data_IF_421495049672
#
_entry.id   IF_421495049672
#
_cell.length_a   1.000
_cell.length_b   1.000
_cell.length_c   1.000
_cell.angle_alpha   90.00
_cell.angle_beta   90.00
_cell.angle_gamma   90.00
#
_symmetry.space_group_name_H-M   'P 1'
#
loop_
_entity.id
_entity.type
_entity.pdbx_description
1 polymer ?
#
# COMPACT_ATOMS: atom_id res chain seq x y z
N UNK A 1 16.62 -9.35 -15.02
CA UNK A 1 17.45 -8.79 -15.42
C UNK A 1 17.17 -6.73 -15.37
N UNK A 2 15.55 -6.51 -14.75
CA UNK A 2 15.43 -5.10 -14.27
C UNK A 2 15.00 -4.71 -12.88
N UNK A 3 15.79 -5.54 -11.89
CA UNK A 3 15.51 -5.47 -10.59
C UNK A 3 15.82 -3.62 -9.97
N UNK A 4 16.90 -2.89 -10.67
CA UNK A 4 17.02 -1.91 -10.10
C UNK A 4 17.01 -0.58 -10.99
N UNK A 5 16.25 -0.25 -12.22
CA UNK A 5 16.47 0.57 -13.09
C UNK A 5 15.96 2.44 -12.09
N UNK A 6 15.37 2.49 -11.03
CA UNK A 6 14.98 3.31 -10.41
C UNK A 6 15.76 3.59 -8.72
N UNK A 7 16.80 2.53 -8.74
CA UNK A 7 17.16 2.52 -7.50
C UNK A 7 18.09 3.78 -7.06
N UNK A 8 17.59 4.57 -5.75
CA UNK A 8 18.23 5.68 -5.32
C UNK A 8 17.96 7.10 -6.39
N UNK A 9 16.57 7.09 -6.95
CA UNK A 9 16.34 7.98 -7.81
C UNK A 9 14.74 8.65 -7.35
N UNK A 10 15.07 9.84 -6.95
CA UNK A 10 13.43 10.06 -6.33
C UNK A 10 12.15 9.97 -6.81
N UNK A 11 12.38 9.63 -7.55
CA UNK A 11 10.93 8.83 -8.31
C UNK A 11 10.27 7.60 -8.11
N UNK A 12 12.02 6.58 -7.54
CA UNK A 12 11.60 5.31 -6.93
C UNK A 12 10.74 5.75 -5.53
N UNK A 13 11.11 6.98 -4.61
CA UNK A 13 10.60 7.01 -3.68
C UNK A 13 9.56 7.88 -3.49
N UNK A 14 9.00 8.49 -4.73
CA UNK A 14 7.86 9.08 -4.77
C UNK A 14 6.64 8.03 -5.03
N UNK A 15 7.02 7.33 -6.56
CA UNK A 15 5.84 6.09 -6.93
C UNK A 15 5.54 4.94 -6.24
N UNK A 16 6.44 4.36 -4.72
CA UNK A 16 6.53 3.24 -4.35
C UNK A 16 5.50 3.06 -3.69
N UNK A 17 5.37 3.94 -2.78
CA UNK A 17 3.80 3.60 -1.94
C UNK A 17 2.83 4.01 -2.62
N UNK A 18 2.48 4.89 -3.34
CA UNK A 18 1.42 4.89 -4.16
C UNK A 18 1.15 3.64 -5.27
N UNK A 19 2.33 3.16 -5.18
CA UNK A 19 1.70 2.07 -6.21
C UNK A 19 1.45 0.86 -5.29
N UNK A 20 2.11 0.48 -4.03
CA UNK A 20 1.57 -0.57 -3.51
C UNK A 20 0.14 0.16 -2.62
N UNK A 21 -0.51 0.95 -2.52
CA UNK A 21 -1.92 0.74 -2.51
C UNK A 21 -2.66 0.98 -3.70
N UNK A 22 -1.96 1.15 -4.98
CA UNK A 22 -3.39 1.12 -6.37
C UNK A 22 -3.40 -0.56 -6.38
N UNK A 23 -1.52 -1.23 -6.09
CA UNK A 23 -2.02 -2.81 -5.98
C UNK A 23 -2.53 -3.61 -5.03
N UNK A 24 -2.64 -2.78 -3.93
CA UNK A 24 -3.82 -3.55 -2.76
C UNK A 24 -5.02 -3.65 -2.94
N UNK A 25 -5.51 -2.11 -3.65
CA UNK A 25 -7.03 -2.01 -4.50
C UNK A 25 -7.73 -2.74 -5.34
N UNK A 26 -6.33 -3.11 -6.56
CA UNK A 26 -6.32 -3.90 -7.40
C UNK A 26 -6.91 -5.41 -6.90
N UNK A 27 -5.51 -5.78 -6.00
CA UNK A 27 -5.98 -7.02 -5.10
C UNK A 27 -7.34 -7.20 -4.82
N UNK A 28 -8.24 -6.23 -3.98
CA UNK A 28 -9.20 -6.21 -3.38
C UNK A 28 -10.48 -6.46 -4.45
N UNK A 29 -10.22 -6.02 -5.38
CA UNK A 29 -11.38 -6.13 -6.36
C UNK A 29 -11.27 -7.55 -7.36
N UNK A 30 -10.08 -8.10 -6.78
CA UNK A 30 -10.06 -9.57 -7.85
C UNK A 30 -10.26 -10.64 -6.64
N UNK A 31 -10.80 -10.05 -5.17
CA UNK A 31 -10.90 -10.63 -3.91
C UNK A 31 -9.71 -11.74 -3.32
N UNK A 32 -8.29 -10.96 -3.82
CA UNK A 32 -7.43 -12.01 -3.46
C UNK A 32 -6.78 -11.09 -2.17
N UNK A 33 -7.59 -11.76 -0.74
CA UNK A 33 -7.44 -10.76 -0.09
C UNK A 33 -6.06 -10.74 0.78
N UNK A 34 -5.56 -12.16 0.92
CA UNK A 34 -4.43 -12.36 1.64
C UNK A 34 -2.87 -10.97 0.67
N UNK A 35 -3.59 -10.98 -0.73
CA UNK A 35 -2.35 -10.22 -1.56
C UNK A 35 -2.44 -8.82 -1.50
N UNK A 36 -3.81 -8.53 -0.99
CA UNK A 36 -4.38 -6.92 -1.02
C UNK A 36 -3.93 -6.59 0.62
N UNK A 37 -3.92 -7.09 1.74
CA UNK A 37 -3.67 -6.76 2.88
C UNK A 37 -2.13 -6.79 3.21
N UNK A 38 -1.33 -7.60 2.08
CA UNK A 38 0.12 -7.54 2.19
C UNK A 38 0.17 -6.46 1.57
N UNK A 39 -0.86 -5.45 0.31
CA UNK A 39 0.21 -4.33 -0.35
C UNK A 39 -0.53 -3.19 0.84
N UNK A 40 -1.36 -3.42 1.30
CA UNK A 40 -1.73 -2.02 2.03
C UNK A 40 -0.80 -2.04 3.49
N UNK A 41 -0.47 -3.15 3.85
CA UNK A 41 0.68 -3.37 5.18
C UNK A 41 1.76 -2.37 4.58
N UNK A 42 2.81 -2.90 3.12
CA UNK A 42 3.29 -2.15 2.59
C UNK A 42 3.66 -0.77 2.31
N UNK A 43 1.94 -0.48 1.78
CA UNK A 43 1.93 1.41 1.60
C UNK A 43 2.28 2.09 3.08
N UNK A 44 1.40 1.48 4.02
CA UNK A 44 1.46 2.05 5.51
C UNK A 44 2.75 2.19 5.56
N UNK A 45 3.69 1.50 5.78
CA UNK A 45 4.77 1.30 6.15
C UNK A 45 5.53 2.53 5.56
N UNK A 46 5.16 2.23 4.60
CA UNK A 46 6.24 3.53 3.84
C UNK A 46 5.94 5.02 4.08
N UNK A 47 4.34 5.09 4.24
CA UNK A 47 3.71 6.72 4.53
C UNK A 47 3.27 6.79 6.09
N UNK A 48 4.21 6.03 6.78
CA UNK A 48 3.60 6.09 8.50
C UNK A 48 3.62 7.49 8.36
N UNK A 49 4.59 8.31 8.20
CA UNK A 49 4.73 9.72 8.90
C UNK A 49 5.03 10.85 7.62
N UNK A 50 3.60 10.51 6.66
CA UNK A 50 3.61 11.12 5.68
C UNK A 50 2.96 12.62 6.24
N UNK A 51 3.28 14.04 5.22
CA UNK A 51 2.81 15.26 5.37
C UNK A 51 1.24 15.17 5.99
N UNK A 52 0.94 16.17 6.71
CA UNK A 52 -0.80 16.20 6.92
C UNK A 52 -1.65 16.22 6.08
N UNK A 53 -1.68 16.66 4.85
CA UNK A 53 -2.67 16.51 4.02
C UNK A 53 -2.83 14.77 3.49
N UNK A 54 -2.03 14.43 3.74
CA UNK A 54 -1.50 12.91 3.31
C UNK A 54 -2.84 11.95 3.48
N UNK A 55 -2.83 11.99 5.31
CA UNK A 55 -2.93 11.24 6.26
C UNK A 55 -3.91 10.33 5.94
N UNK A 56 -5.39 11.59 5.85
CA UNK A 56 -6.01 10.74 5.29
C UNK A 56 -6.30 9.28 4.26
N UNK A 57 -5.49 9.33 3.59
CA UNK A 57 -5.07 8.50 2.26
C UNK A 57 -4.35 6.83 3.53
N UNK A 58 -3.61 7.52 4.46
CA UNK A 58 -3.06 6.14 5.00
C UNK A 58 -4.40 5.82 6.24
N UNK A 59 -4.99 6.45 6.54
CA UNK A 59 -5.69 5.96 7.59
C UNK A 59 -7.00 5.51 6.68
N UNK A 60 -7.46 5.79 5.68
CA UNK A 60 -7.78 4.75 4.62
C UNK A 60 -7.83 3.11 4.69
N UNK A 61 -6.41 3.45 4.08
CA UNK A 61 -5.84 1.81 4.33
C UNK A 61 -5.82 1.19 5.58
N UNK A 62 -5.51 1.88 6.15
CA UNK A 62 -5.14 1.07 7.81
C UNK A 62 -6.64 0.43 8.34
N UNK A 63 -7.94 1.52 7.51
CA UNK A 63 -9.38 0.66 8.41
C UNK A 63 -9.60 -0.37 6.85
N UNK A 64 -8.99 -0.44 5.66
CA UNK A 64 -9.59 -1.47 4.92
C UNK A 64 -8.36 -2.86 5.02
N UNK A 65 -6.80 -2.62 5.35
CA UNK A 65 -6.24 -3.77 6.25
C UNK A 65 -7.33 -4.27 7.30
N UNK A 66 -7.29 -3.38 8.45
CA UNK A 66 -8.21 -3.82 10.06
C UNK A 66 -9.20 -4.69 9.45
N UNK A 67 -9.87 -4.63 8.06
CA UNK A 67 -11.20 -5.53 7.53
C UNK A 67 -11.09 -6.87 7.80
N UNK A 68 -9.71 -6.56 6.31
CA UNK A 68 -9.08 -7.85 5.89
C UNK A 68 -8.73 -8.84 6.78
N UNK A 69 -8.05 -8.14 8.06
CA UNK A 69 -7.71 -8.79 8.99
C UNK A 69 -8.59 -9.52 10.07
N UNK A 70 -10.23 -8.85 10.07
CA UNK A 70 -10.89 -8.93 11.05
C UNK A 70 -11.81 -10.17 10.67
N UNK A 71 -12.20 -10.28 9.49
CA UNK A 71 -12.80 -11.62 8.99
C UNK A 71 -12.61 -12.57 9.16
N UNK A 72 -13.15 -13.73 9.55
CA UNK A 72 -12.46 -15.00 9.73
C UNK A 72 -12.68 -15.64 8.12
N UNK A 73 -11.96 -16.57 7.50
CA UNK A 73 -12.49 -17.40 6.72
C UNK A 73 -13.38 -18.73 6.49
#
# INVERSE_FOLDING_TARGET
>A
LVENAFAGTPGELYYRAPAHLLQAEIQQRLGNREAAAEQYSRFIALWRSCDQPLRPIVEGARAQLARMVAEPH
#
